data_IF_493677684990
#
_entry.id   IF_493677684990
#
_cell.length_a   1.000
_cell.length_b   1.000
_cell.length_c   1.000
_cell.angle_alpha   90.00
_cell.angle_beta   90.00
_cell.angle_gamma   90.00
#
_symmetry.space_group_name_H-M   'P 1'
#
loop_
_entity.id
_entity.type
_entity.pdbx_description
1 polymer ?
#
# COMPACT_ATOMS: atom_id res chain seq x y z
N UNK A 1 -33.34 -14.25 -44.72
CA UNK A 1 -33.00 -14.74 -43.33
C UNK A 1 -33.88 -14.37 -42.18
N UNK A 2 -35.37 -15.26 -41.75
CA UNK A 2 -35.98 -14.90 -40.40
C UNK A 2 -35.32 -15.62 -39.16
N UNK A 3 -34.48 -14.80 -38.52
CA UNK A 3 -34.02 -15.17 -37.33
C UNK A 3 -34.74 -15.50 -36.60
N UNK A 4 -35.27 -17.00 -35.72
CA UNK A 4 -36.52 -17.02 -34.99
C UNK A 4 -36.55 -16.32 -33.56
N UNK A 5 -37.24 -15.83 -33.14
CA UNK A 5 -37.41 -14.70 -32.12
C UNK A 5 -36.82 -15.17 -30.29
N UNK A 6 -37.42 -16.88 -30.82
CA UNK A 6 -36.27 -17.45 -29.37
C UNK A 6 -35.34 -17.49 -29.28
N UNK A 7 -34.47 -18.18 -30.18
CA UNK A 7 -32.99 -18.12 -29.87
C UNK A 7 -32.23 -16.65 -29.86
N UNK A 8 -32.88 -15.32 -30.27
CA UNK A 8 -32.37 -14.54 -29.86
C UNK A 8 -32.37 -13.75 -27.96
N UNK A 9 -33.82 -14.48 -27.69
CA UNK A 9 -34.09 -14.71 -26.27
C UNK A 9 -33.29 -15.00 -25.22
N UNK A 10 -32.81 -16.31 -25.69
CA UNK A 10 -31.55 -16.77 -24.73
C UNK A 10 -30.04 -16.61 -25.26
N UNK A 11 -29.88 -16.43 -26.21
CA UNK A 11 -28.47 -15.41 -26.94
C UNK A 11 -28.78 -13.90 -25.58
N UNK A 12 -29.47 -13.13 -25.90
CA UNK A 12 -29.62 -11.70 -25.30
C UNK A 12 -29.59 -11.97 -23.57
N UNK A 13 -30.16 -13.31 -23.39
CA UNK A 13 -29.78 -13.36 -21.54
C UNK A 13 -28.64 -13.76 -21.50
N UNK A 14 -27.78 -14.33 -22.28
CA UNK A 14 -26.65 -14.87 -22.02
C UNK A 14 -25.79 -13.81 -21.41
N UNK A 15 -25.98 -12.70 -22.51
CA UNK A 15 -25.17 -11.52 -23.15
C UNK A 15 -25.31 -10.79 -21.80
N UNK A 16 -26.65 -10.66 -21.19
CA UNK A 16 -27.10 -10.05 -20.57
C UNK A 16 -26.58 -10.29 -18.97
N UNK A 17 -26.31 -11.92 -18.13
CA UNK A 17 -25.46 -12.76 -17.49
C UNK A 17 -24.11 -12.25 -17.51
N UNK A 18 -23.31 -12.24 -18.57
CA UNK A 18 -21.65 -11.94 -18.64
C UNK A 18 -21.63 -10.41 -18.66
N UNK A 19 -22.77 -9.85 -19.51
CA UNK A 19 -22.35 -8.17 -18.98
C UNK A 19 -22.15 -7.63 -17.71
N UNK A 20 -23.35 -8.26 -16.55
CA UNK A 20 -23.64 -8.54 -15.55
C UNK A 20 -22.12 -8.74 -14.30
N UNK A 21 -21.74 -9.89 -14.92
CA UNK A 21 -20.56 -10.32 -14.55
C UNK A 21 -19.06 -9.81 -14.53
N UNK A 22 -19.30 -9.00 -15.74
CA UNK A 22 -18.10 -8.19 -16.10
C UNK A 22 -18.21 -6.49 -15.06
N UNK A 23 -19.36 -5.97 -14.72
CA UNK A 23 -19.71 -5.25 -13.89
C UNK A 23 -19.57 -4.76 -12.66
N UNK A 24 -19.86 -6.03 -12.51
CA UNK A 24 -19.83 -6.63 -10.47
C UNK A 24 -17.94 -6.54 -10.09
N UNK A 25 -17.01 -7.22 -11.18
CA UNK A 25 -16.03 -7.54 -11.41
C UNK A 25 -14.93 -6.34 -11.73
N UNK A 26 -15.58 -5.14 -12.13
CA UNK A 26 -15.48 -3.76 -12.32
C UNK A 26 -15.48 -2.84 -10.91
N UNK A 27 -16.81 -3.11 -10.33
CA UNK A 27 -16.78 -2.21 -9.26
C UNK A 27 -15.87 -2.83 -7.47
N UNK A 28 -15.47 -4.16 -7.73
CA UNK A 28 -14.86 -4.50 -6.68
C UNK A 28 -13.06 -3.84 -7.10
N UNK A 29 -13.06 -3.74 -8.23
CA UNK A 29 -11.44 -3.47 -8.26
C UNK A 29 -11.09 -1.79 -8.07
N UNK A 30 -12.12 -0.86 -7.56
CA UNK A 30 -12.31 0.60 -6.95
C UNK A 30 -11.98 0.66 -5.43
N UNK A 31 -11.84 -0.87 -4.81
CA UNK A 31 -11.70 -0.67 -3.28
C UNK A 31 -10.47 -1.02 -2.59
N UNK A 32 -9.58 -1.02 -3.06
CA UNK A 32 -8.27 -1.78 -3.20
C UNK A 32 -6.91 -0.29 -2.69
N UNK A 33 -7.57 1.05 -2.05
CA UNK A 33 -6.38 1.88 -1.76
C UNK A 33 -6.07 1.47 -0.40
N UNK A 34 -4.35 0.94 -0.09
CA UNK A 34 -3.79 1.05 0.96
C UNK A 34 -4.05 2.46 1.54
N UNK A 35 -4.49 2.34 2.83
CA UNK A 35 -3.89 3.10 4.32
C UNK A 35 -2.54 2.88 4.25
N UNK A 36 -1.83 4.58 4.48
CA UNK A 36 -0.58 5.15 4.23
C UNK A 36 -0.60 5.25 5.75
N UNK A 37 0.59 5.09 6.91
CA UNK A 37 0.97 5.53 7.85
C UNK A 37 2.63 5.66 8.07
N UNK A 38 3.03 7.06 8.49
CA UNK A 38 3.80 7.66 8.43
C UNK A 38 4.73 7.37 9.77
N UNK A 39 5.35 6.78 10.12
CA UNK A 39 5.81 7.12 11.67
C UNK A 39 7.39 7.38 11.93
N UNK A 40 7.49 8.42 12.29
CA UNK A 40 9.29 9.03 12.63
C UNK A 40 9.30 9.49 13.75
N UNK A 41 10.64 8.37 14.40
CA UNK A 41 11.06 8.30 15.80
C UNK A 41 12.01 9.95 15.67
N UNK A 42 12.11 10.41 16.62
CA UNK A 42 13.25 11.83 17.31
C UNK A 42 14.01 10.72 17.83
N UNK A 43 15.61 11.53 17.45
CA UNK A 43 16.81 10.89 17.75
C UNK A 43 16.86 9.81 18.21
N UNK A 44 16.29 8.56 17.57
CA UNK A 44 16.06 7.00 17.35
C UNK A 44 17.76 6.59 16.38
N UNK A 45 18.63 6.08 17.86
CA UNK A 45 19.78 5.45 17.25
C UNK A 45 19.86 4.27 16.12
N UNK A 46 20.45 3.38 15.44
CA UNK A 46 20.66 2.70 14.78
C UNK A 46 20.42 1.12 15.58
N UNK A 47 21.67 1.55 17.07
CA UNK A 47 21.30 0.03 18.15
C UNK A 47 20.30 0.02 18.87
N UNK A 48 19.48 0.70 19.02
CA UNK A 48 18.22 1.12 19.95
C UNK A 48 16.97 -0.03 19.26
N UNK A 49 17.08 -0.68 18.77
CA UNK A 49 15.69 -1.59 18.17
C UNK A 49 16.65 -3.05 18.50
N UNK A 50 15.65 -3.45 18.65
CA UNK A 50 16.05 -5.23 19.08
C UNK A 50 16.41 -5.68 17.73
N UNK A 51 15.89 -5.56 16.45
CA UNK A 51 15.89 -5.74 14.79
C UNK A 51 17.32 -5.95 14.64
N UNK A 52 17.76 -4.58 15.43
CA UNK A 52 19.22 -4.23 14.88
C UNK A 52 20.43 -4.74 15.96
N UNK A 53 19.43 -5.64 17.21
CA UNK A 53 20.59 -5.89 17.43
C UNK A 53 20.83 -5.78 19.13
N UNK A 54 20.24 -4.51 19.51
CA UNK A 54 19.81 -4.07 21.18
C UNK A 54 19.53 -4.97 21.48
N UNK A 55 19.90 -5.29 22.96
CA UNK A 55 20.18 -6.12 23.98
C UNK A 55 19.16 -5.07 25.60
N UNK A 56 19.44 -4.11 25.67
CA UNK A 56 19.40 -3.48 26.84
C UNK A 56 17.76 -2.51 26.39
N UNK A 57 17.40 -2.28 25.44
CA UNK A 57 15.73 -1.82 25.14
C UNK A 57 15.00 -2.56 24.59
N UNK A 58 13.93 -3.35 24.98
CA UNK A 58 12.60 -3.85 24.36
C UNK A 58 12.10 -3.57 23.79
N UNK A 59 11.83 -3.68 22.24
CA UNK A 59 11.24 -3.21 21.58
C UNK A 59 10.41 -3.79 20.18
N UNK A 60 9.02 -4.79 21.25
CA UNK A 60 8.67 -5.93 20.17
C UNK A 60 7.86 -5.53 19.55
N UNK A 61 6.80 -4.39 19.22
CA UNK A 61 5.83 -4.19 18.44
C UNK A 61 7.55 -3.51 16.59
N UNK A 62 7.84 -2.62 17.22
CA UNK A 62 8.94 -2.56 16.27
C UNK A 62 9.48 -3.43 15.64
N UNK A 63 9.97 -4.99 16.55
CA UNK A 63 10.39 -6.16 16.07
C UNK A 63 9.92 -6.56 15.24
N UNK A 64 8.59 -6.80 15.46
CA UNK A 64 7.28 -7.28 14.71
C UNK A 64 7.26 -6.95 13.24
N UNK A 65 7.04 -5.34 13.42
CA UNK A 65 7.22 -4.82 12.32
C UNK A 65 8.39 -4.70 11.32
N UNK A 66 9.75 -5.03 11.71
CA UNK A 66 10.46 -5.37 10.93
C UNK A 66 10.33 -6.93 10.50
N UNK A 67 9.98 -8.02 10.99
CA UNK A 67 9.92 -9.22 10.77
C UNK A 67 8.82 -9.81 9.74
N UNK A 68 7.82 -9.04 9.97
CA UNK A 68 7.02 -9.13 8.86
C UNK A 68 6.95 -7.86 7.71
N UNK A 69 8.01 -7.27 7.57
CA UNK A 69 7.95 -6.05 6.32
C UNK A 69 9.41 -6.17 5.75
N UNK A 70 9.81 -5.39 5.18
CA UNK A 70 11.12 -4.98 4.64
C UNK A 70 12.16 -4.17 5.48
N UNK A 71 13.44 -4.20 5.63
CA UNK A 71 14.31 -3.75 6.53
C UNK A 71 15.38 -2.60 5.68
N UNK A 72 15.41 -1.57 5.58
CA UNK A 72 16.65 -0.91 5.53
C UNK A 72 17.77 -1.12 5.92
N UNK A 73 18.33 -1.46 5.59
CA UNK A 73 19.96 -1.73 6.31
C UNK A 73 20.88 -0.22 6.30
N UNK A 74 20.85 0.48 5.01
CA UNK A 74 21.83 1.75 4.84
C UNK A 74 20.66 2.94 4.62
N UNK A 75 20.21 2.84 5.91
CA UNK A 75 19.02 4.35 5.29
C UNK A 75 20.23 5.28 6.06
N UNK A 76 20.04 6.70 5.38
CA UNK A 76 20.97 7.64 5.71
C UNK A 76 19.69 8.98 5.99
N UNK A 77 20.48 9.91 6.65
CA UNK A 77 19.83 11.29 7.37
C UNK A 77 20.74 11.86 7.44
N UNK A 78 20.32 13.58 7.44
CA UNK A 78 20.64 14.54 7.91
C UNK A 78 20.97 14.28 9.50
N UNK A 79 22.52 14.83 9.83
CA UNK A 79 22.42 15.16 11.33
C UNK A 79 21.94 16.20 12.31
N UNK A 80 20.19 16.26 11.38
CA UNK A 80 19.90 17.61 12.90
C UNK A 80 18.27 16.95 11.85
N UNK A 81 17.40 17.29 13.03
CA UNK A 81 15.99 16.89 13.09
C UNK A 81 15.35 17.31 11.72
N UNK A 82 15.65 18.90 12.05
CA UNK A 82 14.74 20.46 11.18
C UNK A 82 15.40 19.98 9.65
N UNK A 83 16.74 19.40 8.69
CA UNK A 83 16.44 19.48 7.70
C UNK A 83 16.10 18.08 7.13
N UNK A 84 16.40 17.08 8.15
CA UNK A 84 15.57 15.29 7.98
C UNK A 84 14.09 15.59 7.49
N UNK A 85 13.25 16.05 8.61
CA UNK A 85 12.22 16.11 8.35
C UNK A 85 11.77 17.19 7.17
N UNK A 86 12.30 18.51 7.25
CA UNK A 86 12.34 19.01 5.48
C UNK A 86 12.69 18.11 4.60
N UNK A 87 13.26 17.42 4.17
CA UNK A 87 13.68 16.47 3.07
C UNK A 87 12.61 15.19 2.96
N UNK A 88 12.19 14.61 4.19
CA UNK A 88 11.10 13.76 4.02
C UNK A 88 9.36 14.51 4.17
N UNK A 89 9.56 15.86 4.18
CA UNK A 89 8.20 16.12 3.97
C UNK A 89 7.99 17.12 2.53
N UNK A 90 9.54 17.09 1.76
CA UNK A 90 9.77 17.79 0.52
C UNK A 90 9.01 17.28 -0.27
N UNK A 91 7.46 17.91 -0.68
CA UNK A 91 7.57 17.45 -1.73
C UNK A 91 8.18 17.82 -3.56
N UNK A 92 8.47 16.75 -3.98
CA UNK A 92 8.44 17.14 -5.28
C UNK A 92 8.38 18.35 -5.91
N UNK A 93 9.34 19.38 -6.21
CA UNK A 93 8.63 20.58 -6.91
C UNK A 93 7.86 20.49 -8.24
N UNK A 94 7.49 19.51 -8.68
CA UNK A 94 6.46 18.86 -9.80
C UNK A 94 5.02 18.12 -8.97
N UNK A 95 4.80 18.28 -7.93
CA UNK A 95 3.30 17.97 -7.24
C UNK A 95 2.73 18.97 -6.69
N UNK A 96 2.60 20.41 -7.08
CA UNK A 96 1.23 21.26 -6.63
C UNK A 96 1.21 21.98 -8.06
#
# INVERSE_FOLDING_TARGET
>A
MKVKPRQNLIANAFAGVLALFGAVALANAAENKPNFVHIVADDLGWKDVGFNGCTDITTPNIDALAAGGATLTQFYVQPMCAPTRAALEAVAPDAI
#
